data_IF_427817354814
#
_entry.id   IF_427817354814
#
_cell.length_a   1.000
_cell.length_b   1.000
_cell.length_c   1.000
_cell.angle_alpha   90.00
_cell.angle_beta   90.00
_cell.angle_gamma   90.00
#
_symmetry.space_group_name_H-M   'P 1'
#
loop_
_entity.id
_entity.type
_entity.pdbx_description
1 polymer ?
#
# COMPACT_ATOMS: atom_id res chain seq x y z
N UNK A 1 -2.00 -14.85 20.29
CA UNK A 1 -0.34 -14.00 20.67
C UNK A 1 0.74 -14.80 21.50
N UNK A 2 0.27 -14.36 22.77
CA UNK A 2 1.12 -14.61 23.99
C UNK A 2 1.90 -16.51 23.64
N UNK A 3 0.65 -17.18 23.13
CA UNK A 3 1.81 -18.48 22.86
C UNK A 3 2.63 -18.20 21.19
N UNK A 4 2.12 -17.75 20.37
CA UNK A 4 3.09 -16.76 19.12
C UNK A 4 4.28 -16.55 19.97
N UNK A 5 4.08 -15.62 20.90
CA UNK A 5 5.17 -14.58 21.22
C UNK A 5 6.42 -15.71 22.45
N UNK A 6 5.71 -16.74 22.68
CA UNK A 6 6.65 -17.69 23.27
C UNK A 6 7.24 -18.72 22.18
N UNK A 7 6.94 -18.93 21.24
CA UNK A 7 7.63 -19.79 19.97
C UNK A 7 8.33 -19.03 19.20
N UNK A 8 7.99 -17.93 18.54
CA UNK A 8 8.74 -17.76 17.67
C UNK A 8 9.68 -16.43 18.20
N UNK A 9 10.79 -16.21 17.47
CA UNK A 9 12.13 -15.48 17.27
C UNK A 9 11.75 -13.76 18.34
N UNK A 10 11.99 -13.41 18.81
CA UNK A 10 11.79 -12.16 19.58
C UNK A 10 11.88 -11.22 18.71
N UNK A 11 12.58 -11.18 17.49
CA UNK A 11 12.51 -10.14 16.54
C UNK A 11 11.49 -10.32 15.51
N UNK A 12 10.27 -11.55 15.32
CA UNK A 12 9.27 -11.90 14.86
C UNK A 12 8.14 -10.52 14.59
N UNK A 13 7.87 -10.23 13.32
CA UNK A 13 6.63 -8.66 13.29
C UNK A 13 5.82 -9.97 14.08
N UNK A 14 4.80 -9.96 14.76
CA UNK A 14 3.58 -10.46 14.81
C UNK A 14 1.54 -9.36 14.84
N UNK A 15 1.73 -9.91 13.47
CA UNK A 15 0.23 -9.22 13.08
C UNK A 15 -0.99 -9.61 12.96
N UNK A 16 -2.15 -8.71 13.89
CA UNK A 16 -3.40 -9.47 14.05
C UNK A 16 -3.88 -8.55 12.50
N UNK A 17 -4.92 -9.38 12.15
CA UNK A 17 -5.70 -9.00 10.66
C UNK A 17 -7.36 -9.24 10.57
N UNK A 18 -7.46 -8.67 10.04
CA UNK A 18 -9.46 -8.25 10.24
C UNK A 18 -10.00 -7.37 9.20
N UNK A 19 -10.96 -8.21 7.86
CA UNK A 19 -11.40 -7.48 7.08
C UNK A 19 -12.52 -6.20 7.58
N UNK A 20 -12.88 -6.15 8.99
CA UNK A 20 -13.73 -4.98 9.40
C UNK A 20 -13.22 -3.88 9.82
N UNK A 21 -12.50 -2.75 9.26
CA UNK A 21 -12.24 -1.70 9.62
C UNK A 21 -12.99 -0.82 10.56
N UNK A 22 -13.64 -1.67 11.32
CA UNK A 22 -14.50 -0.34 12.40
C UNK A 22 -13.93 -0.53 13.80
N UNK A 23 -14.97 0.18 14.71
CA UNK A 23 -14.58 0.70 16.33
C UNK A 23 -14.56 -0.91 17.15
N UNK A 24 -15.14 -1.99 16.54
CA UNK A 24 -15.20 -2.92 17.26
C UNK A 24 -14.06 -3.50 16.80
N UNK A 25 -13.13 -3.76 15.71
CA UNK A 25 -11.77 -4.39 15.20
C UNK A 25 -10.68 -3.68 15.92
N UNK A 26 -10.57 -1.95 16.52
CA UNK A 26 -10.15 -1.05 16.99
C UNK A 26 -9.80 -1.64 18.42
N UNK A 27 -11.31 -1.85 18.98
CA UNK A 27 -11.03 -1.88 20.58
C UNK A 27 -10.74 -3.32 20.93
N UNK A 28 -11.08 -4.14 19.63
CA UNK A 28 -10.06 -5.92 19.91
C UNK A 28 -8.82 -5.77 20.07
N UNK A 29 -7.79 -4.62 19.42
CA UNK A 29 -6.23 -4.63 19.43
C UNK A 29 -6.08 -3.87 20.65
N UNK A 30 -6.83 -2.70 20.99
CA UNK A 30 -6.33 -2.12 22.41
C UNK A 30 -6.94 -3.24 23.36
N UNK A 31 -7.50 -4.09 23.60
CA UNK A 31 -7.80 -5.17 24.87
C UNK A 31 -6.95 -5.84 24.61
N UNK A 32 -6.61 -6.35 23.34
CA UNK A 32 -5.15 -7.24 23.63
C UNK A 32 -3.70 -6.45 24.06
N UNK A 33 -3.67 -5.49 23.73
CA UNK A 33 -2.67 -4.40 23.62
C UNK A 33 -2.48 -4.06 25.37
N UNK A 34 -3.59 -3.72 25.84
CA UNK A 34 -4.02 -3.53 27.55
C UNK A 34 -3.19 -4.74 27.99
N UNK A 35 -3.61 -6.04 27.69
CA UNK A 35 -3.61 -7.26 28.53
C UNK A 35 -1.89 -7.72 28.04
N UNK A 36 -0.98 -6.71 27.40
CA UNK A 36 0.52 -6.54 27.36
C UNK A 36 0.74 -8.07 26.09
N UNK A 37 -0.22 -8.25 25.42
CA UNK A 37 -0.16 -8.84 24.07
C UNK A 37 0.96 -8.26 23.09
N UNK A 38 1.84 -9.04 22.77
CA UNK A 38 2.46 -8.22 21.75
C UNK A 38 2.32 -8.59 20.33
N UNK A 39 1.48 -7.33 19.81
CA UNK A 39 1.39 -6.95 18.39
C UNK A 39 1.72 -6.22 18.14
N UNK A 40 2.52 -6.16 16.81
CA UNK A 40 3.41 -5.16 16.02
C UNK A 40 2.88 -4.51 15.01
N UNK A 41 1.52 -5.27 14.47
CA UNK A 41 1.75 -4.60 12.75
C UNK A 41 -0.55 -4.71 13.43
N UNK A 42 -0.81 -4.25 12.29
CA UNK A 42 -2.72 -4.16 12.66
C UNK A 42 -2.84 -4.42 11.44
N UNK A 43 -3.10 -5.55 10.95
CA UNK A 43 -3.13 -5.71 9.71
C UNK A 43 -5.37 -5.42 8.97
N UNK A 44 -5.41 -5.10 8.15
CA UNK A 44 -6.22 -4.73 7.07
C UNK A 44 -7.02 -5.14 5.70
N UNK A 45 -7.56 -5.59 5.85
CA UNK A 45 -8.38 -6.18 4.43
C UNK A 45 -9.23 -5.15 3.22
N UNK A 46 -9.11 -4.65 2.42
CA UNK A 46 -10.09 -4.06 1.74
C UNK A 46 -10.03 -4.76 0.06
N UNK A 47 -11.06 -5.38 0.05
CA UNK A 47 -11.64 -6.25 -1.04
C UNK A 47 -12.85 -5.31 -2.17
N UNK A 48 -12.84 -5.66 -3.13
CA UNK A 48 -13.68 -4.44 -4.22
C UNK A 48 -13.78 -6.00 -4.76
N UNK A 49 -14.66 -7.23 -4.47
CA UNK A 49 -14.85 -8.18 -5.11
C UNK A 49 -16.48 -8.19 -5.97
N UNK A 50 -16.98 -7.09 -5.50
CA UNK A 50 -18.16 -6.92 -6.53
C UNK A 50 -17.79 -6.40 -7.87
N UNK A 51 -17.90 -6.53 -9.03
CA UNK A 51 -17.79 -6.12 -10.27
C UNK A 51 -18.29 -4.93 -10.48
N UNK A 52 -19.98 -4.51 -10.17
CA UNK A 52 -20.82 -3.71 -9.88
C UNK A 52 -20.14 -2.39 -9.33
N UNK A 53 -19.57 -2.76 -8.07
CA UNK A 53 -19.04 -2.20 -7.11
C UNK A 53 -18.01 -0.87 -8.03
N UNK A 54 -17.13 -1.89 -8.88
CA UNK A 54 -16.16 -1.00 -9.64
C UNK A 54 -16.59 -0.35 -10.68
N UNK A 55 -17.66 -0.91 -11.44
CA UNK A 55 -18.47 0.03 -12.39
C UNK A 55 -18.88 1.42 -11.64
N UNK A 56 -19.76 1.69 -10.68
CA UNK A 56 -20.22 2.60 -9.62
C UNK A 56 -19.25 3.71 -9.36
N UNK A 57 -18.08 3.20 -8.90
CA UNK A 57 -16.97 4.21 -8.46
C UNK A 57 -16.27 4.92 -10.11
N UNK A 58 -16.19 4.09 -11.13
CA UNK A 58 -15.69 4.79 -11.77
C UNK A 58 -16.96 5.81 -12.76
N UNK A 59 -17.76 5.36 -12.45
CA UNK A 59 -19.38 6.47 -12.80
C UNK A 59 -19.52 7.47 -11.72
N UNK A 60 -18.62 7.42 -10.61
CA UNK A 60 -18.96 8.42 -9.71
C UNK A 60 -20.41 8.01 -8.85
N UNK A 61 -20.88 6.90 -8.85
CA UNK A 61 -22.36 6.44 -8.13
C UNK A 61 -22.22 6.41 -6.79
N UNK A 62 -20.94 6.31 -6.36
CA UNK A 62 -21.12 5.68 -4.90
C UNK A 62 -19.59 6.35 -4.22
N UNK A 63 -19.44 6.74 -2.80
CA UNK A 63 -18.58 7.14 -2.13
C UNK A 63 -17.55 5.67 -1.60
N UNK A 64 -17.90 4.73 -1.99
CA UNK A 64 -17.03 3.56 -1.47
C UNK A 64 -15.94 3.55 -2.06
N UNK A 65 -14.55 3.65 -0.70
CA UNK A 65 -13.22 3.75 -1.23
C UNK A 65 -12.83 5.07 -1.58
N UNK A 66 -13.94 6.06 -1.65
CA UNK A 66 -13.86 7.60 -1.87
C UNK A 66 -12.13 7.68 -1.17
N UNK A 67 -11.46 8.94 -0.78
CA UNK A 67 -11.02 9.89 -0.25
C UNK A 67 -11.07 9.86 1.11
N UNK A 68 -12.31 10.28 1.47
CA UNK A 68 -12.94 10.89 2.88
C UNK A 68 -13.09 9.27 3.28
N UNK A 69 -13.75 8.16 2.70
CA UNK A 69 -14.10 7.07 3.52
C UNK A 69 -13.28 6.23 4.04
N UNK A 70 -11.77 5.79 3.08
CA UNK A 70 -10.38 5.43 3.30
C UNK A 70 -9.71 6.49 4.26
N UNK A 71 -9.85 7.99 4.62
CA UNK A 71 -9.27 8.64 5.67
C UNK A 71 -9.90 7.99 7.11
N UNK A 72 -11.05 8.29 6.78
CA UNK A 72 -12.24 7.70 7.80
C UNK A 72 -11.96 6.53 8.61
N UNK A 73 -11.34 5.21 8.08
CA UNK A 73 -11.36 4.54 8.13
C UNK A 73 -10.15 4.17 9.04
N UNK A 74 -9.28 4.44 8.40
CA UNK A 74 -7.90 4.63 8.53
C UNK A 74 -7.21 5.35 9.89
N UNK A 75 -7.81 6.63 9.84
CA UNK A 75 -7.93 7.22 11.34
C UNK A 75 -8.53 6.58 12.42
N UNK A 76 -8.93 6.12 12.33
CA UNK A 76 -9.77 5.16 13.19
C UNK A 76 -8.52 4.05 13.58
N UNK A 77 -8.34 3.19 12.74
CA UNK A 77 -7.04 2.25 13.12
C UNK A 77 -5.86 2.67 13.65
N UNK A 78 -5.38 3.81 13.36
CA UNK A 78 -4.30 5.22 13.99
C UNK A 78 -4.17 5.01 15.25
N UNK A 79 -5.88 5.43 15.68
CA UNK A 79 -5.29 5.26 17.61
C UNK A 79 -5.28 4.35 18.15
N UNK A 80 -4.94 2.97 17.61
CA UNK A 80 -4.01 1.76 18.22
C UNK A 80 -2.55 1.90 18.21
N UNK A 81 -2.12 2.95 17.90
CA UNK A 81 -0.74 3.82 17.70
C UNK A 81 0.39 2.25 16.91
N UNK A 82 -0.23 1.12 16.14
CA UNK A 82 0.39 0.46 15.33
C UNK A 82 0.47 0.89 14.23
N UNK A 83 1.81 0.47 13.38
CA UNK A 83 1.65 0.52 12.02
C UNK A 83 0.64 -0.19 11.55
N UNK A 84 0.40 0.39 10.39
CA UNK A 84 -1.22 -0.57 8.89
C UNK A 84 -0.29 -1.03 7.89
N UNK A 85 -0.59 -2.62 7.98
CA UNK A 85 -0.19 -3.23 6.39
C UNK A 85 -1.91 -3.71 5.80
N UNK A 86 -2.02 -2.74 4.80
CA UNK A 86 -3.18 -3.75 4.04
C UNK A 86 -2.89 -5.03 3.48
N UNK A 87 -2.83 -6.04 4.31
CA UNK A 87 -2.53 -7.39 4.30
C UNK A 87 -3.16 -7.96 3.17
N UNK A 88 -4.00 -7.85 2.55
CA UNK A 88 -4.79 -8.43 1.50
C UNK A 88 -5.58 -7.08 1.01
N UNK A 89 -5.80 -7.05 -0.26
CA UNK A 89 -6.42 -6.59 -1.25
C UNK A 89 -6.94 -7.06 -2.33
N UNK A 90 -8.22 -6.64 -2.93
CA UNK A 90 -8.49 -7.11 -4.56
C UNK A 90 -9.23 -6.07 -5.05
N UNK A 91 -8.85 -5.61 -6.31
CA UNK A 91 -9.52 -4.92 -7.23
C UNK A 91 -10.07 -5.85 -8.30
N UNK A 92 -11.29 -6.00 -8.87
CA UNK A 92 -11.34 -6.38 -9.61
C UNK A 92 -12.20 -5.59 -11.47
N UNK A 93 -11.78 -6.27 -12.07
CA UNK A 93 -12.15 -5.75 -13.28
C UNK A 93 -13.50 -5.69 -13.60
N UNK A 94 -14.67 -4.74 -14.02
CA UNK A 94 -16.04 -5.45 -13.84
C UNK A 94 -16.29 -6.07 -15.11
N UNK A 95 -15.46 -6.68 -16.10
CA UNK A 95 -15.56 -7.09 -17.73
C UNK A 95 -14.07 -7.16 -17.37
N UNK A 96 -14.25 -8.51 -18.28
CA UNK A 96 -12.67 -8.91 -19.13
C UNK A 96 -12.48 -8.52 -20.26
N UNK A 97 -13.01 -6.83 -20.87
CA UNK A 97 -12.63 -6.61 -21.76
C UNK A 97 -11.63 -5.30 -21.64
N UNK A 98 -11.36 -4.07 -23.01
CA UNK A 98 -10.33 -3.30 -22.60
C UNK A 98 -10.78 -2.11 -21.73
N UNK A 99 -11.62 -1.91 -21.62
CA UNK A 99 -13.02 -0.71 -20.67
C UNK A 99 -12.80 -1.54 -19.03
N UNK A 100 -13.27 -2.75 -19.19
CA UNK A 100 -12.97 -3.27 -17.57
C UNK A 100 -11.42 -3.10 -16.87
N UNK A 101 -10.63 -3.73 -18.01
CA UNK A 101 -9.09 -3.73 -17.47
C UNK A 101 -8.81 -2.15 -17.43
N UNK A 102 -9.05 -1.26 -17.63
CA UNK A 102 -9.19 0.21 -17.87
C UNK A 102 -9.05 0.51 -16.37
N UNK A 103 -10.75 0.10 -15.99
CA UNK A 103 -11.30 0.84 -14.78
C UNK A 103 -10.65 0.40 -13.71
N UNK A 104 -10.52 -1.31 -13.66
CA UNK A 104 -9.10 -1.76 -12.80
C UNK A 104 -8.09 -1.15 -12.47
N UNK A 105 -7.30 -0.57 -13.22
CA UNK A 105 -5.77 0.13 -13.54
C UNK A 105 -6.28 1.31 -13.29
N UNK A 106 -6.92 2.22 -13.47
CA UNK A 106 -7.08 3.56 -12.97
C UNK A 106 -7.84 3.29 -11.32
N UNK A 107 -8.75 2.48 -10.87
CA UNK A 107 -8.72 2.41 -9.60
C UNK A 107 -7.39 1.95 -8.87
N UNK A 108 -7.16 0.95 -9.04
CA UNK A 108 -6.09 0.43 -8.30
C UNK A 108 -4.59 1.78 -8.33
N UNK A 109 -4.99 2.29 -9.46
CA UNK A 109 -4.00 3.96 -9.22
C UNK A 109 -4.17 4.85 -8.22
N UNK A 110 -5.37 4.94 -8.42
CA UNK A 110 -6.13 5.97 -7.01
C UNK A 110 -5.84 5.44 -5.98
N UNK A 111 -6.29 4.41 -5.65
CA UNK A 111 -6.27 3.83 -4.14
C UNK A 111 -4.59 3.70 -3.82
N UNK A 112 -3.83 3.36 -4.71
CA UNK A 112 -2.43 3.03 -4.07
C UNK A 112 -1.58 4.31 -3.54
N UNK A 113 -2.43 5.17 -4.19
CA UNK A 113 -1.70 6.86 -3.92
C UNK A 113 -2.07 7.64 -2.90
N UNK A 114 -3.60 6.78 -2.72
CA UNK A 114 -4.38 7.18 -1.29
C UNK A 114 -3.18 6.74 -0.38
N UNK A 115 -3.21 5.17 -0.34
CA UNK A 115 -2.75 4.40 0.78
C UNK A 115 -1.50 4.90 1.09
N UNK A 116 -0.44 5.28 0.48
CA UNK A 116 0.54 5.53 0.10
C UNK A 116 0.69 6.75 0.70
N UNK A 117 -0.18 7.48 0.77
CA UNK A 117 0.17 8.87 1.62
C UNK A 117 -0.38 8.87 3.01
N UNK A 118 -0.76 7.87 3.70
CA UNK A 118 -1.18 7.56 4.96
C UNK A 118 0.11 7.10 5.78
N UNK A 119 -0.09 8.30 6.93
CA UNK A 119 1.28 8.19 7.96
C UNK A 119 1.28 6.98 8.32
N UNK A 120 0.29 6.07 8.96
CA UNK A 120 0.61 4.61 9.47
C UNK A 120 1.04 3.35 8.31
N UNK A 121 0.88 3.70 6.97
CA UNK A 121 1.20 2.79 6.32
C UNK A 121 2.17 2.20 6.14
N UNK A 122 2.56 0.92 6.33
CA UNK A 122 3.71 0.24 6.47
C UNK A 122 3.62 -0.86 4.94
N UNK A 123 2.28 -1.26 4.79
CA UNK A 123 2.75 -2.17 3.07
C UNK A 123 1.58 -2.63 2.92
N UNK A 124 0.82 -3.05 1.59
CA UNK A 124 0.26 -3.36 0.46
C UNK A 124 0.39 -4.66 -0.13
N UNK A 125 -0.55 -5.85 0.21
CA UNK A 125 -0.41 -6.94 -0.32
C UNK A 125 -1.49 -7.12 -1.26
N UNK A 126 -1.36 -7.29 -2.46
CA UNK A 126 -2.79 -7.80 -3.70
C UNK A 126 -2.51 -9.53 -3.38
N UNK A 127 -3.91 -9.17 -3.12
CA UNK A 127 -4.17 -10.96 -2.72
C UNK A 127 -4.27 -11.71 -4.33
N UNK A 128 -5.44 -11.71 -4.80
CA UNK A 128 -4.93 -12.33 -6.03
C UNK A 128 -4.24 -12.11 -7.37
N UNK A 129 -3.19 -12.61 -7.45
CA UNK A 129 -1.68 -12.09 -8.77
C UNK A 129 -2.45 -12.78 -9.65
N UNK A 130 -3.14 -13.49 -10.22
CA UNK A 130 -3.41 -14.28 -11.32
C UNK A 130 -4.99 -14.26 -11.19
N UNK A 131 -6.02 -14.04 -12.08
CA UNK A 131 -6.74 -14.30 -12.88
C UNK A 131 -7.33 -15.77 -12.37
N UNK A 132 -8.44 -16.18 -12.19
CA UNK A 132 -8.98 -17.42 -12.23
C UNK A 132 -8.33 -17.91 -11.59
N UNK A 133 -7.65 -17.70 -10.37
CA UNK A 133 -6.86 -18.23 -9.48
C UNK A 133 -7.01 -18.19 -7.90
N UNK A 134 -8.05 -16.89 -7.61
CA UNK A 134 -9.05 -16.68 -6.77
C UNK A 134 -9.36 -18.17 -5.67
N UNK A 135 -10.29 -17.85 -4.48
CA UNK A 135 -10.61 -18.67 -3.78
C UNK A 135 -11.88 -18.84 -4.53
N UNK A 136 -12.50 -20.50 -3.69
CA UNK A 136 -14.14 -20.58 -4.71
C UNK A 136 -15.04 -19.20 -4.10
N UNK A 137 -15.99 -18.67 -5.14
CA UNK A 137 -16.61 -17.69 -5.27
C UNK A 137 -15.83 -16.15 -5.18
N UNK A 138 -14.75 -16.08 -5.22
CA UNK A 138 -14.18 -14.63 -5.52
C UNK A 138 -14.41 -14.31 -7.13
N UNK A 139 -14.02 -13.02 -7.43
CA UNK A 139 -14.20 -12.89 -8.99
C UNK A 139 -12.95 -13.32 -9.75
N UNK A 140 -13.42 -13.64 -10.80
CA UNK A 140 -12.37 -14.29 -11.59
C UNK A 140 -11.53 -13.13 -12.85
N UNK A 141 -11.90 -11.76 -12.50
CA UNK A 141 -10.93 -11.26 -13.46
C UNK A 141 -10.39 -10.31 -12.28
N UNK A 142 -9.93 -10.29 -11.15
CA UNK A 142 -9.50 -9.73 -10.14
C UNK A 142 -7.80 -9.83 -9.85
N UNK A 143 -6.51 -10.15 -11.24
CA UNK A 143 -5.52 -10.86 -11.18
C UNK A 143 -4.66 -9.53 -11.76
N UNK A 144 -3.99 -9.03 -11.43
CA UNK A 144 -2.44 -8.16 -12.14
C UNK A 144 -2.29 -8.97 -13.16
N UNK A 145 -2.36 -9.89 -13.63
CA UNK A 145 -1.81 -11.00 -14.35
C UNK A 145 -3.15 -11.77 -14.63
N UNK A 146 -2.85 -11.56 -16.48
CA UNK A 146 -4.47 -12.78 -16.85
C UNK A 146 -3.95 -14.23 -17.00
N UNK A 147 -4.84 -15.39 -17.09
CA UNK A 147 -4.78 -16.73 -16.95
C UNK A 147 -3.19 -16.93 -17.51
N UNK A 148 -3.31 -16.50 -18.39
CA UNK A 148 -1.96 -16.68 -19.66
C UNK A 148 -0.42 -16.05 -18.86
N UNK A 149 -0.58 -15.35 -17.81
CA UNK A 149 0.26 -14.75 -16.96
C UNK A 149 1.21 -13.56 -17.71
N UNK A 150 0.04 -13.19 -18.55
CA UNK A 150 0.26 -12.17 -19.72
C UNK A 150 0.02 -10.58 -18.37
N UNK A 151 0.57 -9.65 -18.64
CA UNK A 151 0.35 -8.70 -17.35
C UNK A 151 -0.99 -7.87 -17.76
N UNK A 152 -1.29 -7.51 -16.83
CA UNK A 152 -2.51 -6.43 -17.09
C UNK A 152 -2.35 -4.59 -17.09
N UNK A 153 -3.24 -4.04 -17.40
CA UNK A 153 -3.06 -2.68 -17.32
C UNK A 153 -2.96 -2.33 -15.41
N UNK A 154 -3.65 -3.03 -14.71
CA UNK A 154 -3.28 -2.48 -13.54
C UNK A 154 -2.06 -2.53 -13.30
N UNK A 155 -1.39 -4.19 -13.26
CA UNK A 155 -0.37 -4.29 -12.92
C UNK A 155 0.85 -3.15 -13.77
N UNK A 156 0.91 -2.59 -14.72
CA UNK A 156 1.43 -1.28 -15.14
C UNK A 156 1.34 -0.18 -14.64
N UNK A 157 0.08 0.05 -13.74
CA UNK A 157 -0.16 0.60 -13.20
C UNK A 157 0.85 1.08 -11.63
N UNK A 158 0.29 -0.20 -11.10
CA UNK A 158 1.50 -0.26 -10.17
C UNK A 158 2.67 -0.14 -10.39
N UNK A 159 3.16 -0.68 -11.63
CA UNK A 159 4.76 -0.96 -11.94
C UNK A 159 5.35 0.51 -11.90
N UNK A 160 4.27 1.59 -12.84
CA UNK A 160 4.60 2.63 -13.13
C UNK A 160 4.79 3.73 -11.46
N UNK A 161 3.92 3.17 -10.59
CA UNK A 161 4.08 3.87 -9.65
C UNK A 161 4.73 3.78 -8.64
N UNK A 162 5.24 2.65 -8.42
CA UNK A 162 6.40 1.97 -7.74
C UNK A 162 7.78 2.15 -8.01
N UNK A 163 7.80 1.96 -9.41
CA UNK A 163 9.06 2.01 -9.69
C UNK A 163 9.81 3.09 -10.48
N UNK A 164 8.85 3.88 -10.75
CA UNK A 164 8.87 5.80 -11.30
C UNK A 164 8.27 6.59 -10.36
N UNK A 165 7.28 6.80 -10.02
CA UNK A 165 6.24 8.25 -9.48
C UNK A 165 7.20 7.66 -8.02
N UNK A 166 6.98 6.95 -7.42
CA UNK A 166 7.38 7.12 -6.20
C UNK A 166 9.31 6.90 -6.13
N UNK A 167 10.03 7.09 -6.74
CA UNK A 167 11.18 7.27 -6.89
C UNK A 167 11.55 8.23 -7.32
N UNK A 168 12.55 8.97 -6.00
CA UNK A 168 12.91 10.58 -6.43
C UNK A 168 14.67 10.10 -7.06
N UNK A 169 14.50 10.69 -7.95
CA UNK A 169 15.80 10.71 -8.92
C UNK A 169 16.09 12.09 -9.89
N UNK A 170 17.00 12.71 -9.33
CA UNK A 170 16.64 14.39 -9.25
C UNK A 170 18.19 14.91 -8.99
N UNK A 171 18.70 15.87 -10.12
CA UNK A 171 20.04 16.22 -9.77
C UNK A 171 19.54 17.95 -9.29
N UNK A 172 20.10 18.23 -8.39
CA UNK A 172 19.95 19.95 -7.55
C UNK A 172 21.63 20.14 -7.89
N UNK A 173 21.70 21.23 -8.12
CA UNK A 173 22.59 22.45 -7.95
C UNK A 173 22.98 23.30 -6.39
N UNK A 174 24.02 23.15 -5.73
CA UNK A 174 24.68 23.54 -4.59
C UNK A 174 24.33 24.99 -4.54
N UNK A 175 23.84 25.54 -3.88
CA UNK A 175 23.68 27.24 -3.67
C UNK A 175 25.41 27.59 -3.18
N UNK A 176 25.31 28.71 -2.72
CA UNK A 176 26.50 29.69 -2.73
C UNK A 176 27.59 29.83 -1.58
N UNK A 177 26.79 28.54 -0.47
CA UNK A 177 27.22 28.20 0.50
C UNK A 177 27.34 27.10 0.59
N UNK A 178 26.95 26.10 -0.60
CA UNK A 178 27.56 24.74 -0.65
C UNK A 178 26.48 23.76 -0.23
N UNK A 179 25.05 24.20 0.20
CA UNK A 179 23.82 23.49 0.79
C UNK A 179 22.76 23.01 -1.13
N UNK A 180 22.67 22.13 -0.96
CA UNK A 180 21.76 21.60 -1.11
C UNK A 180 20.09 21.18 -1.08
N UNK A 181 18.93 21.45 -1.34
CA UNK A 181 17.62 20.86 -1.36
C UNK A 181 17.09 20.23 -2.27
N UNK A 182 16.43 19.32 -1.81
CA UNK A 182 15.39 18.71 -2.64
C UNK A 182 13.89 17.83 -1.67
N UNK A 183 12.90 17.41 -2.28
CA UNK A 183 11.92 17.19 -2.03
C UNK A 183 11.80 15.86 -2.53
N UNK A 184 12.01 14.72 -1.72
CA UNK A 184 11.52 13.53 -2.25
C UNK A 184 10.47 12.60 -0.89
N UNK A 185 10.13 11.15 -1.58
CA UNK A 185 9.13 10.34 -0.64
C UNK A 185 10.33 9.89 0.40
N UNK A 186 10.11 9.25 1.55
CA UNK A 186 10.53 8.70 2.83
C UNK A 186 11.22 7.83 2.22
N UNK A 187 12.79 7.59 3.12
CA UNK A 187 13.86 6.23 2.19
C UNK A 187 15.21 6.93 2.40
N UNK A 188 15.88 6.05 1.95
CA UNK A 188 17.35 5.88 1.86
C UNK A 188 17.71 6.73 0.02
N UNK A 189 18.52 7.70 0.40
CA UNK A 189 18.52 8.11 -0.93
C UNK A 189 20.60 7.80 -1.02
N UNK A 190 21.17 7.71 -2.12
CA UNK A 190 22.18 7.87 -2.06
C UNK A 190 22.63 9.28 -3.07
N UNK A 191 23.02 10.33 -2.12
CA UNK A 191 23.70 11.56 -2.79
C UNK A 191 25.04 11.30 -3.70
N UNK A 192 25.34 11.56 -4.58
CA UNK A 192 26.45 11.69 -5.26
C UNK A 192 26.85 13.00 -5.87
N UNK A 193 28.39 13.23 -5.54
CA UNK A 193 28.37 14.76 -6.22
C UNK A 193 30.22 14.49 -6.60
N UNK A 194 30.25 15.69 -7.49
CA UNK A 194 31.72 15.91 -7.50
C UNK A 194 32.95 16.93 -6.00
N UNK A 195 34.07 15.89 -6.26
CA UNK A 195 34.73 16.96 -4.94
C UNK A 195 35.53 18.31 -6.02
N UNK A 196 36.11 18.69 -5.32
CA UNK A 196 36.77 20.61 -5.95
C UNK A 196 37.78 19.65 -7.17
N UNK A 197 38.14 18.21 -6.39
CA UNK A 197 39.78 17.59 -7.49
C UNK A 197 38.66 16.74 -8.63
N UNK A 198 37.58 17.27 -8.76
CA UNK A 198 36.64 16.17 -9.81
C UNK A 198 36.87 14.82 -9.30
N UNK A 199 36.69 14.09 -8.02
CA UNK A 199 36.48 12.25 -7.68
C UNK A 199 34.90 12.71 -7.28
N UNK A 200 34.26 11.29 -7.53
CA UNK A 200 33.29 11.09 -7.46
C UNK A 200 33.17 11.14 -5.78
N UNK A 201 32.23 11.44 -5.16
CA UNK A 201 32.22 11.56 -3.52
C UNK A 201 30.52 11.06 -3.40
N UNK A 202 30.44 10.15 -2.31
CA UNK A 202 28.66 9.32 -2.50
C UNK A 202 28.47 9.77 -0.97
N UNK A 203 27.31 9.71 -0.66
CA UNK A 203 26.71 9.08 0.78
C UNK A 203 25.21 8.87 1.14
N UNK A 204 25.21 7.98 1.87
CA UNK A 204 23.55 7.57 2.18
C UNK A 204 22.75 8.33 3.13
N UNK A 205 21.75 9.25 3.14
CA UNK A 205 20.75 9.72 3.82
C UNK A 205 19.33 9.48 3.97
N UNK A 206 18.85 9.56 4.80
CA UNK A 206 17.64 9.00 5.17
C UNK A 206 16.54 9.77 5.52
N UNK A 207 15.46 10.04 4.94
CA UNK A 207 14.48 11.06 5.08
C UNK A 207 13.23 10.07 5.78
N UNK A 208 13.39 10.62 7.17
CA UNK A 208 12.14 9.82 8.11
C UNK A 208 10.37 10.68 7.83
#
# INVERSE_FOLDING_TARGET
>A
FKIAESVFPAKAKLNINDYNMTDAYLNQVQDLLSRKCKIDIMGAQMHLFNPQTCLDIADGKTETESPSVVYEKFSRLEKAGLPIHLSEITITAPNNDERGQAIQAVITRNLYRLWFSLKPMMGITWWNVVDDCGAPGEPSVSGLFSRNMEPKPAYFAMNDLINNEWRTNTCVKADADGNVSFRGFRGNYKLTWLDAHNNECSEIVTLN
#
